data_IF_393689113191
#
_entry.id   IF_393689113191
#
_cell.length_a   1.000
_cell.length_b   1.000
_cell.length_c   1.000
_cell.angle_alpha   90.00
_cell.angle_beta   90.00
_cell.angle_gamma   90.00
#
_symmetry.space_group_name_H-M   'P 1'
#
loop_
_entity.id
_entity.type
_entity.pdbx_description
1 polymer ?
#
# COMPACT_ATOMS: atom_id res chain seq x y z
N UNK A 1 1.33 -25.53 -2.43
CA UNK A 1 3.02 -24.34 -2.46
C UNK A 1 2.37 -23.61 -1.70
N UNK A 2 2.85 -22.62 -0.33
CA UNK A 2 2.68 -22.10 0.08
C UNK A 2 3.53 -20.42 -0.53
N UNK A 3 2.68 -19.35 -0.66
CA UNK A 3 3.13 -18.16 -1.64
C UNK A 3 3.91 -18.13 -0.41
N UNK A 4 5.26 -17.32 -0.81
CA UNK A 4 6.29 -17.03 -0.30
C UNK A 4 6.34 -16.11 0.60
N UNK A 5 6.68 -15.73 1.88
CA UNK A 5 6.63 -15.27 3.04
C UNK A 5 7.94 -14.35 2.48
N UNK A 6 7.30 -13.04 2.94
CA UNK A 6 9.05 -12.02 2.29
C UNK A 6 9.89 -12.25 3.24
N UNK A 7 11.16 -12.38 2.37
CA UNK A 7 11.95 -11.81 2.78
C UNK A 7 12.75 -10.88 4.22
N UNK A 8 11.68 -10.52 4.21
CA UNK A 8 11.77 -8.86 5.32
C UNK A 8 10.90 -9.23 6.52
N UNK A 9 11.22 -8.57 7.40
CA UNK A 9 10.90 -8.34 8.73
C UNK A 9 9.61 -7.16 8.74
N UNK A 10 8.77 -7.01 8.76
CA UNK A 10 7.78 -5.64 8.78
C UNK A 10 8.08 -5.03 10.00
N UNK A 11 8.25 -3.76 9.17
CA UNK A 11 8.30 -2.25 9.95
C UNK A 11 7.77 -1.97 10.96
N UNK A 12 7.34 -0.99 12.43
CA UNK A 12 6.69 -0.45 13.10
C UNK A 12 6.08 0.26 12.35
N UNK A 13 4.72 0.82 12.22
CA UNK A 13 3.84 2.00 11.85
C UNK A 13 3.62 2.49 12.88
N UNK A 14 4.18 3.93 12.66
CA UNK A 14 4.56 5.13 13.28
C UNK A 14 3.21 5.68 13.23
N UNK A 15 2.70 6.79 14.63
CA UNK A 15 1.48 7.51 14.12
C UNK A 15 0.81 8.30 12.89
N UNK A 16 2.52 9.05 12.64
CA UNK A 16 2.11 10.05 11.55
C UNK A 16 2.10 9.14 9.87
N UNK A 17 2.32 7.85 9.34
CA UNK A 17 2.28 7.24 8.42
C UNK A 17 0.95 6.59 8.79
N UNK A 18 0.32 6.49 10.35
CA UNK A 18 -1.28 5.86 10.91
C UNK A 18 -2.07 7.26 9.91
N UNK A 19 -2.17 7.90 10.80
CA UNK A 19 -2.85 9.51 11.07
C UNK A 19 -2.95 10.01 8.81
N UNK A 20 -1.86 10.05 8.25
CA UNK A 20 -1.93 10.31 6.80
C UNK A 20 -2.34 8.88 5.96
N UNK A 21 -2.43 7.71 5.97
CA UNK A 21 -3.26 6.52 5.55
C UNK A 21 -4.54 6.76 5.97
N UNK A 22 -4.96 6.98 7.19
CA UNK A 22 -6.00 7.45 7.75
C UNK A 22 -6.92 8.46 6.60
N UNK A 23 -6.03 9.71 6.51
CA UNK A 23 -6.87 10.61 6.01
C UNK A 23 -7.29 10.57 4.66
N UNK A 24 -5.85 9.60 3.73
CA UNK A 24 -6.21 9.40 2.28
C UNK A 24 -7.88 8.40 2.60
N UNK A 25 -7.27 7.37 3.30
CA UNK A 25 -8.89 6.53 3.68
C UNK A 25 -9.99 7.00 3.30
N UNK A 26 -9.99 7.81 4.16
CA UNK A 26 -11.25 8.88 4.50
C UNK A 26 -11.55 9.56 3.16
N UNK A 27 -10.62 10.34 2.13
CA UNK A 27 -10.95 10.70 1.01
C UNK A 27 -11.08 9.84 -0.13
N UNK A 28 -10.84 8.69 0.03
CA UNK A 28 -11.13 7.98 -0.66
C UNK A 28 -12.69 6.88 -0.30
N UNK A 29 -13.32 7.35 0.82
CA UNK A 29 -14.44 6.88 1.07
C UNK A 29 -15.71 7.62 0.13
N UNK A 30 -16.04 7.13 -0.85
CA UNK A 30 -17.03 7.21 -1.63
C UNK A 30 -18.14 8.12 -0.89
N UNK A 31 -18.92 8.95 -1.84
CA UNK A 31 -20.61 9.02 -0.78
C UNK A 31 -21.11 8.06 -0.58
N UNK A 32 -20.47 6.68 -0.43
CA UNK A 32 -21.31 5.34 -0.17
C UNK A 32 -21.06 4.89 1.02
N UNK A 33 -19.39 5.41 1.49
CA UNK A 33 -18.42 5.07 2.13
C UNK A 33 -17.68 4.06 2.22
N UNK A 34 -17.24 3.33 0.73
CA UNK A 34 -16.89 2.26 0.69
C UNK A 34 -15.51 2.50 -0.24
N UNK A 35 -14.40 1.79 0.35
CA UNK A 35 -13.04 1.45 0.46
C UNK A 35 -13.39 0.31 -0.13
N UNK A 36 -12.49 0.48 -1.67
CA UNK A 36 -12.13 -0.97 -2.14
C UNK A 36 -11.06 -1.19 -2.03
N UNK A 37 -10.72 -2.89 -2.91
CA UNK A 37 -9.36 -3.27 -2.86
C UNK A 37 -8.29 -2.88 -3.40
N UNK A 38 -9.15 -2.13 -4.81
CA UNK A 38 -7.94 -1.10 -5.48
C UNK A 38 -7.35 -0.24 -4.73
N UNK A 39 -8.17 0.93 -4.28
CA UNK A 39 -8.08 1.89 -3.31
C UNK A 39 -6.64 1.56 -2.17
N UNK A 40 -6.38 0.29 -1.68
CA UNK A 40 -5.50 -0.25 -0.87
C UNK A 40 -4.63 0.35 -1.52
N UNK A 41 -3.81 0.10 -2.98
CA UNK A 41 -2.63 0.44 -3.29
C UNK A 41 -1.79 2.01 -3.34
N UNK A 42 -3.60 2.76 -3.15
CA UNK A 42 -3.05 3.97 -3.46
C UNK A 42 -3.16 4.23 -1.73
N UNK A 43 -3.46 3.80 -0.72
CA UNK A 43 -3.51 4.20 0.63
C UNK A 43 -1.96 3.62 1.20
N UNK A 44 -1.52 2.30 0.73
CA UNK A 44 0.25 2.15 0.92
C UNK A 44 0.73 3.08 0.56
N UNK A 45 0.69 3.45 -0.97
CA UNK A 45 1.38 4.65 -1.62
C UNK A 45 1.40 5.86 -0.87
N UNK A 46 0.62 6.24 -0.20
CA UNK A 46 0.15 7.52 1.05
C UNK A 46 1.44 6.63 2.39
N UNK A 47 1.58 6.10 2.60
CA UNK A 47 1.89 5.19 3.54
C UNK A 47 3.95 5.30 3.41
N UNK A 48 4.28 5.92 2.25
CA UNK A 48 5.42 5.82 2.05
C UNK A 48 5.80 4.31 1.06
N UNK A 49 5.08 3.23 0.97
CA UNK A 49 5.61 1.92 0.42
C UNK A 49 5.09 2.15 -1.14
N UNK A 50 5.81 1.25 -1.93
CA UNK A 50 5.82 0.89 -3.65
C UNK A 50 5.27 -0.52 -3.55
N UNK A 51 4.05 -0.89 -2.99
CA UNK A 51 3.44 -2.21 -3.10
C UNK A 51 3.50 -3.17 -4.39
N UNK A 52 4.18 -4.21 -4.41
CA UNK A 52 4.27 -4.69 -5.72
C UNK A 52 2.67 -6.00 -5.71
N UNK A 53 2.33 -6.48 -6.78
CA UNK A 53 1.97 -7.70 -7.18
C UNK A 53 1.56 -8.64 -6.10
N UNK A 54 2.90 -9.05 -5.63
CA UNK A 54 2.92 -9.77 -4.39
C UNK A 54 2.23 -9.20 -2.92
N UNK A 55 2.75 -8.25 -2.75
CA UNK A 55 2.43 -7.34 -1.78
C UNK A 55 0.86 -7.44 -1.59
N UNK A 56 0.47 -7.12 -2.65
CA UNK A 56 -1.25 -6.77 -2.70
C UNK A 56 -1.97 -8.05 -2.43
N UNK A 57 -1.46 -9.19 -2.79
CA UNK A 57 -2.17 -10.75 -2.81
C UNK A 57 -2.37 -10.95 -1.65
N UNK A 58 -0.68 -10.91 -0.92
CA UNK A 58 -0.62 -11.05 0.80
C UNK A 58 -1.57 -10.46 1.19
N UNK A 59 -1.70 -9.01 1.17
CA UNK A 59 -2.65 -7.98 2.02
C UNK A 59 -4.07 -8.78 1.33
N UNK A 60 -4.57 -8.84 0.11
CA UNK A 60 -5.87 -9.40 0.43
C UNK A 60 -5.82 -10.55 1.04
N UNK A 61 -4.76 -12.05 0.93
CA UNK A 61 -4.90 -13.24 1.97
C UNK A 61 -5.12 -12.82 3.26
N UNK A 62 -4.49 -11.73 4.09
CA UNK A 62 -4.39 -11.31 5.05
C UNK A 62 -5.82 -10.81 5.36
N UNK A 63 -6.30 -10.31 4.39
CA UNK A 63 -8.17 -9.20 5.12
C UNK A 63 -8.91 -10.30 4.48
N UNK A 64 -8.94 -10.95 4.33
CA UNK A 64 -10.07 -12.05 3.47
C UNK A 64 -10.74 -12.71 5.03
N UNK A 65 -10.06 -13.49 5.42
CA UNK A 65 -11.13 -14.15 6.68
C UNK A 65 -11.23 -12.98 7.60
N UNK A 66 -10.75 -11.72 8.31
CA UNK A 66 -11.18 -10.53 9.18
C UNK A 66 -12.74 -9.84 8.45
N UNK A 67 -12.50 -9.54 7.07
CA UNK A 67 -13.46 -9.00 6.24
C UNK A 67 -14.86 -9.97 6.37
N UNK A 68 -14.58 -11.18 6.21
CA UNK A 68 -15.41 -12.58 6.45
C UNK A 68 -16.31 -12.53 7.27
N UNK A 69 -15.35 -12.32 8.95
CA UNK A 69 -15.96 -12.30 10.07
C UNK A 69 -17.04 -11.11 10.03
N UNK A 70 -16.28 -10.00 9.96
CA UNK A 70 -17.06 -8.91 10.16
C UNK A 70 -18.48 -9.11 9.39
N UNK A 71 -18.86 -9.42 7.93
CA UNK A 71 -19.78 -9.33 7.45
C UNK A 71 -20.58 -10.55 7.65
N UNK A 72 -20.17 -11.73 8.50
CA UNK A 72 -21.22 -12.54 9.52
C UNK A 72 -21.65 -11.61 10.66
N UNK A 73 -20.79 -11.14 11.61
CA UNK A 73 -21.00 -10.75 12.54
C UNK A 73 -22.36 -9.55 11.98
N UNK A 74 -22.21 -8.59 10.71
CA UNK A 74 -22.86 -7.69 10.67
C UNK A 74 -24.52 -8.34 9.93
N UNK A 75 -24.43 -9.72 9.35
CA UNK A 75 -25.80 -10.58 9.25
C UNK A 75 -26.62 -10.98 10.59
N UNK A 76 -25.47 -11.64 11.66
CA UNK A 76 -26.29 -11.82 12.72
C UNK A 76 -26.75 -10.67 13.42
N UNK A 77 -26.37 -9.54 13.43
CA UNK A 77 -26.45 -8.19 14.30
C UNK A 77 -27.60 -7.74 13.42
N UNK A 78 -27.96 -8.07 11.92
CA UNK A 78 -29.28 -7.27 11.00
C UNK A 78 -30.29 -8.91 11.83
N UNK A 79 -30.38 -9.58 11.31
CA UNK A 79 -31.09 -11.19 11.79
C UNK A 79 -31.28 -10.70 13.62
N UNK A 80 -30.59 -10.05 14.66
CA UNK A 80 -31.04 -9.87 15.52
C UNK A 80 -32.18 -8.95 15.52
N UNK A 81 -31.67 -7.68 15.17
CA UNK A 81 -32.47 -6.59 15.05
C UNK A 81 -34.05 -7.09 14.32
N UNK A 82 -34.00 -7.80 13.57
CA UNK A 82 -34.94 -7.80 12.92
C UNK A 82 -36.07 -8.98 13.53
N UNK A 83 -35.39 -9.78 14.55
CA UNK A 83 -36.59 -11.02 15.48
C UNK A 83 -36.83 -9.63 16.22
N UNK A 84 -36.38 -8.67 16.94
CA UNK A 84 -36.31 -8.09 18.09
C UNK A 84 -37.71 -6.98 17.93
N UNK A 85 -37.60 -6.44 16.50
CA UNK A 85 -38.60 -5.61 15.51
C UNK A 85 -40.03 -6.76 15.71
N UNK A 86 -39.76 -7.56 15.46
CA UNK A 86 -40.64 -8.69 15.32
C UNK A 86 -41.74 -9.41 16.46
N UNK A 87 -40.63 -9.32 17.59
CA UNK A 87 -41.00 -9.19 19.20
C UNK A 87 -41.70 -7.80 19.38
N UNK A 88 -41.67 -6.88 19.12
CA UNK A 88 -42.20 -5.67 19.30
C UNK A 88 -42.94 -5.50 18.88
N UNK A 89 -43.55 -5.62 17.46
CA UNK A 89 -45.10 -5.66 16.76
C UNK A 89 -45.47 -6.53 17.02
N UNK A 90 -44.99 -7.71 17.72
CA UNK A 90 -45.52 -8.88 18.21
C UNK A 90 -46.36 -8.87 19.87
N UNK A 91 -45.78 -8.33 20.67
CA UNK A 91 -45.83 -7.35 21.76
C UNK A 91 -46.89 -6.37 21.73
N UNK A 92 -47.00 -5.03 20.87
CA UNK A 92 -47.97 -4.22 20.14
C UNK A 92 -49.42 -4.62 19.55
N UNK A 93 -49.28 -5.71 18.66
CA UNK A 93 -50.46 -6.56 18.73
C UNK A 93 -51.15 -7.15 19.75
N UNK A 94 -50.21 -7.71 20.61
CA UNK A 94 -51.03 -8.24 22.14
C UNK A 94 -51.54 -7.47 23.03
N UNK A 95 -50.77 -5.92 22.98
CA UNK A 95 -51.22 -5.04 24.52
C UNK A 95 -52.16 -4.17 23.82
N UNK A 96 -52.48 -3.76 22.41
CA UNK A 96 -53.70 -3.00 21.77
C UNK A 96 -55.07 -4.01 21.62
N UNK A 97 -54.66 -5.24 22.46
CA UNK A 97 -56.11 -6.31 22.26
C UNK A 97 -56.67 -6.28 23.62
N UNK A 98 -56.21 -5.56 24.49
CA UNK A 98 -56.58 -4.94 25.65
C UNK A 98 -57.45 -3.82 25.68
N UNK A 99 -57.65 -2.94 24.86
CA UNK A 99 -58.32 -1.83 24.74
C UNK A 99 -59.36 -2.31 23.79
N UNK A 100 -60.54 -2.87 23.65
CA UNK A 100 -61.81 -2.99 23.53
C UNK A 100 -62.30 -4.54 24.23
N UNK A 101 -62.16 -4.58 25.31
CA UNK A 101 -63.80 -5.27 25.89
C UNK A 101 -64.92 -4.51 25.46
N UNK A 102 -65.39 -5.09 24.85
CA UNK A 102 -67.18 -5.01 24.51
C UNK A 102 -67.47 -5.45 23.23
N UNK A 103 -68.02 -6.90 22.73
CA UNK A 103 -69.04 -7.58 22.52
C UNK A 103 -69.05 -8.66 21.64
N UNK A 104 -69.60 -10.30 22.01
CA UNK A 104 -69.39 -11.67 21.57
C UNK A 104 -70.73 -11.54 20.72
N UNK A 105 -69.76 -11.69 19.38
CA UNK A 105 -71.07 -12.46 18.31
C UNK A 105 -70.04 -13.38 17.29
N UNK A 106 -70.58 -13.96 17.05
CA UNK A 106 -70.45 -15.31 16.04
C UNK A 106 -69.36 -14.79 15.32
N UNK A 107 -68.57 -15.82 14.55
CA UNK A 107 -68.68 -17.11 13.49
C UNK A 107 -67.27 -17.83 13.73
N UNK A 108 -67.44 -18.99 14.16
CA UNK A 108 -66.31 -20.07 14.09
C UNK A 108 -65.98 -20.23 12.24
N UNK A 109 -65.18 -19.83 11.72
CA UNK A 109 -64.10 -20.97 10.72
C UNK A 109 -63.07 -20.99 10.89
N UNK A 110 -61.92 -22.12 10.87
CA UNK A 110 -60.78 -22.62 10.53
C UNK A 110 -59.56 -21.44 10.26
N UNK A 111 -59.03 -21.98 11.29
CA UNK A 111 -57.45 -21.54 11.96
C UNK A 111 -56.54 -22.12 10.90
N UNK A 112 -56.57 -23.25 10.32
CA UNK A 112 -55.82 -24.34 9.25
C UNK A 112 -55.03 -23.36 8.00
N UNK A 113 -55.66 -22.74 7.28
CA UNK A 113 -55.29 -21.77 6.13
C UNK A 113 -54.14 -21.18 6.52
N UNK A 114 -53.78 -20.23 7.60
CA UNK A 114 -53.08 -18.96 7.81
C UNK A 114 -51.30 -19.81 8.25
N UNK A 115 -51.26 -21.11 8.70
CA UNK A 115 -49.78 -21.34 8.95
C UNK A 115 -49.21 -21.92 8.12
N UNK A 116 -49.52 -22.43 6.84
CA UNK A 116 -49.12 -22.55 5.31
C UNK A 116 -48.30 -21.77 4.74
N UNK A 117 -48.75 -20.30 4.33
CA UNK A 117 -47.85 -19.34 3.98
C UNK A 117 -47.01 -19.05 4.69
N UNK A 118 -46.96 -18.88 6.54
CA UNK A 118 -45.60 -18.26 7.40
C UNK A 118 -44.67 -19.16 7.22
N UNK A 119 -44.80 -20.75 6.28
CA UNK A 119 -43.65 -21.33 6.32
C UNK A 119 -42.90 -21.31 5.37
N UNK A 120 -43.16 -20.72 3.82
CA UNK A 120 -42.78 -21.05 2.93
C UNK A 120 -41.51 -19.55 2.66
N UNK A 121 -42.19 -18.57 3.05
CA UNK A 121 -40.87 -17.30 2.87
C UNK A 121 -39.49 -17.20 3.21
N UNK A 122 -39.23 -18.62 3.74
CA UNK A 122 -37.96 -18.74 4.86
C UNK A 122 -36.36 -19.30 4.11
N UNK A 123 -36.67 -19.62 2.92
CA UNK A 123 -35.65 -20.06 2.28
C UNK A 123 -35.57 -19.41 0.77
N UNK A 124 -35.76 -18.13 0.84
CA UNK A 124 -34.54 -17.32 0.60
C UNK A 124 -33.05 -17.57 0.47
N UNK A 125 -32.90 -18.52 -0.51
CA UNK A 125 -31.11 -18.97 -0.42
C UNK A 125 -30.53 -17.15 -1.10
N UNK A 126 -30.08 -17.04 0.06
CA UNK A 126 -29.01 -15.93 -0.64
C UNK A 126 -27.72 -16.04 -1.21
N UNK A 127 -28.70 -15.53 -2.37
CA UNK A 127 -27.35 -16.00 -3.31
C UNK A 127 -25.95 -15.21 -3.12
N UNK A 128 -25.39 -16.91 -2.63
CA UNK A 128 -23.40 -15.98 -2.42
C UNK A 128 -23.48 -15.21 -3.56
N UNK A 129 -23.13 -14.27 -3.18
CA UNK A 129 -22.67 -12.96 -4.01
C UNK A 129 -20.94 -13.44 -4.21
N UNK A 130 -20.40 -13.94 -5.49
CA UNK A 130 -19.21 -14.00 -5.77
C UNK A 130 -18.06 -13.30 -5.11
N UNK A 131 -16.97 -14.00 -4.56
CA UNK A 131 -16.14 -13.04 -3.86
C UNK A 131 -15.09 -12.35 -4.71
N UNK A 132 -15.32 -11.88 -5.62
CA UNK A 132 -14.64 -11.33 -6.80
C UNK A 132 -14.12 -10.14 -6.31
N UNK A 133 -14.44 -9.15 -5.64
CA UNK A 133 -14.20 -7.44 -5.21
C UNK A 133 -14.11 -7.24 -3.70
N UNK A 134 -13.15 -7.80 -2.70
CA UNK A 134 -13.18 -7.08 -1.08
C UNK A 134 -14.01 -5.65 -1.44
N UNK A 135 -15.12 -5.40 -1.22
CA UNK A 135 -15.37 -4.01 -1.25
C UNK A 135 -16.01 -3.71 0.44
N UNK A 136 -15.66 -2.75 0.48
CA UNK A 136 -16.21 -2.12 2.37
C UNK A 136 -15.37 -2.33 3.10
N UNK A 137 -14.03 -2.21 2.65
CA UNK A 137 -13.10 -2.44 3.61
C UNK A 137 -13.06 -1.03 4.59
N UNK A 138 -13.44 -2.48 5.81
CA UNK A 138 -12.78 -1.43 7.33
C UNK A 138 -11.28 -1.04 8.07
N UNK A 139 -11.25 0.19 7.95
CA UNK A 139 -10.12 0.73 8.41
C UNK A 139 -9.05 -0.03 9.31
N UNK A 140 -9.96 -0.99 10.02
CA UNK A 140 -9.33 -1.34 11.22
C UNK A 140 -8.67 -2.67 10.55
N UNK A 141 -9.28 -3.45 9.50
CA UNK A 141 -9.16 -4.53 9.11
C UNK A 141 -7.74 -4.07 8.27
N UNK A 142 -8.16 -3.20 7.74
CA UNK A 142 -6.79 -2.57 6.21
C UNK A 142 -5.78 -2.55 7.38
N UNK A 143 -5.59 -1.39 8.56
CA UNK A 143 -4.37 -1.17 9.15
C UNK A 143 -4.15 -2.10 9.95
N UNK A 144 -4.67 -3.11 10.28
CA UNK A 144 -4.08 -4.18 11.00
C UNK A 144 -3.53 -5.30 9.95
N UNK A 145 -4.32 -5.56 9.14
CA UNK A 145 -3.26 -6.34 7.49
C UNK A 145 -2.17 -5.67 7.42
N UNK A 146 -2.29 -4.35 7.25
CA UNK A 146 -1.45 -3.93 6.77
C UNK A 146 0.38 -3.41 7.99
N UNK A 147 -0.13 -3.74 8.86
CA UNK A 147 1.27 -3.77 9.93
C UNK A 147 2.05 -5.10 9.81
N UNK A 148 1.27 -6.07 9.09
CA UNK A 148 2.26 -7.55 9.00
C UNK A 148 3.17 -7.38 7.51
N UNK A 149 2.77 -6.17 6.29
CA UNK A 149 3.12 -6.09 5.62
C UNK A 149 4.10 -4.81 5.44
N UNK A 150 3.92 -3.94 6.39
CA UNK A 150 4.58 -2.67 6.15
C UNK A 150 6.09 -2.38 6.17
N UNK A 151 6.71 -1.24 5.55
CA UNK A 151 8.04 -1.35 5.31
C UNK A 151 8.31 0.10 5.38
N UNK A 152 9.41 0.67 6.40
CA UNK A 152 9.62 1.69 6.28
C UNK A 152 10.12 2.39 5.23
N UNK A 153 10.61 3.86 5.15
CA UNK A 153 11.23 4.53 3.72
C UNK A 153 12.41 4.21 3.46
N UNK A 154 13.57 3.41 4.72
CA UNK A 154 14.73 2.56 4.47
C UNK A 154 14.70 1.53 4.25
N UNK A 155 13.61 0.64 4.65
CA UNK A 155 13.56 -0.83 3.32
C UNK A 155 13.03 -0.61 1.96
N UNK A 156 11.88 0.43 1.75
CA UNK A 156 11.91 1.01 0.00
C UNK A 156 12.74 1.59 -0.44
N UNK A 157 13.67 2.54 0.64
CA UNK A 157 14.39 3.10 -0.49
C UNK A 157 15.98 2.07 -0.77
N UNK A 158 16.42 0.92 0.03
CA UNK A 158 17.02 -0.11 -0.30
C UNK A 158 16.58 -1.18 -1.33
N UNK A 159 15.07 -1.33 -1.37
CA UNK A 159 14.78 -2.11 -2.47
C UNK A 159 14.80 -0.77 -4.04
N UNK A 160 14.33 0.35 -4.21
CA UNK A 160 14.36 0.68 -5.29
C UNK A 160 15.77 0.63 -5.51
N UNK A 161 16.72 0.96 -4.62
CA UNK A 161 18.32 1.57 -4.90
C UNK A 161 18.90 -0.03 -5.45
N UNK A 162 18.80 -1.39 -4.46
CA UNK A 162 18.62 -2.47 -5.39
C UNK A 162 18.28 -2.88 -7.13
N UNK A 163 17.00 -2.47 -7.17
CA UNK A 163 16.29 -2.81 -8.61
C UNK A 163 16.85 -1.62 -9.72
N UNK A 164 17.42 -0.51 -9.36
CA UNK A 164 17.91 0.51 -10.54
C UNK A 164 19.27 -0.10 -10.32
N UNK A 165 19.80 -0.59 -9.29
CA UNK A 165 21.36 -1.39 -9.67
C UNK A 165 21.76 -2.14 -10.78
N UNK A 166 20.76 -2.80 -10.85
CA UNK A 166 20.68 -4.26 -12.26
C UNK A 166 20.81 -2.76 -13.65
N UNK A 167 20.34 -2.26 -13.85
CA UNK A 167 20.51 -1.00 -14.86
C UNK A 167 21.61 0.15 -15.05
N UNK A 168 22.39 -0.06 -13.63
CA UNK A 168 22.85 0.98 -13.63
C UNK A 168 24.73 0.85 -14.25
N UNK A 169 25.26 1.87 -15.10
CA UNK A 169 26.52 1.67 -15.34
C UNK A 169 27.73 1.23 -14.53
N UNK A 170 28.45 0.07 -14.30
CA UNK A 170 29.76 0.39 -13.94
C UNK A 170 30.68 0.50 -14.86
N UNK A 171 31.08 2.19 -14.55
CA UNK A 171 32.30 2.77 -15.10
C UNK A 171 33.13 2.71 -14.11
N UNK A 172 34.40 3.29 -14.58
CA UNK A 172 35.71 3.03 -13.91
C UNK A 172 35.76 4.47 -12.55
N UNK A 173 34.28 4.67 -11.76
CA UNK A 173 33.57 5.73 -11.30
C UNK A 173 33.77 4.84 -9.83
N UNK A 174 34.02 5.58 -8.68
CA UNK A 174 33.21 5.30 -7.43
C UNK A 174 32.21 5.12 -7.22
N UNK A 175 31.29 6.19 -8.29
CA UNK A 175 29.73 5.82 -8.25
C UNK A 175 28.97 5.40 -9.05
N UNK A 176 27.85 4.56 -8.53
CA UNK A 176 27.19 4.05 -9.59
C UNK A 176 26.36 5.25 -10.51
N UNK A 177 26.74 5.64 -11.30
CA UNK A 177 25.79 6.41 -12.38
C UNK A 177 24.37 6.12 -12.98
N UNK A 178 23.58 6.73 -13.05
CA UNK A 178 22.58 6.70 -14.08
C UNK A 178 22.50 7.15 -15.24
N UNK A 179 22.21 7.08 -16.46
CA UNK A 179 21.84 8.82 -17.40
C UNK A 179 20.34 8.43 -17.14
N UNK A 180 19.53 9.89 -17.67
CA UNK A 180 18.49 10.22 -17.33
C UNK A 180 17.35 9.36 -18.74
N UNK A 181 18.28 9.09 -20.17
CA UNK A 181 17.79 8.79 -20.88
C UNK A 181 17.30 6.75 -20.38
N UNK A 182 18.74 6.44 -19.66
CA UNK A 182 18.58 4.87 -19.37
C UNK A 182 17.79 4.81 -18.53
N UNK A 183 17.00 5.90 -17.94
CA UNK A 183 16.46 5.65 -16.77
C UNK A 183 14.76 5.34 -17.36
N UNK A 184 14.65 6.73 -18.43
CA UNK A 184 13.26 6.94 -19.33
C UNK A 184 13.12 5.58 -20.03
N UNK A 185 14.17 4.41 -20.90
CA UNK A 185 14.08 3.61 -21.33
C UNK A 185 13.61 2.33 -20.56
N UNK A 186 14.17 1.75 -19.37
CA UNK A 186 14.03 1.12 -18.70
C UNK A 186 12.35 1.42 -18.16
N UNK A 187 11.96 2.18 -17.56
CA UNK A 187 10.11 2.46 -17.56
C UNK A 187 9.26 2.50 -18.45
N UNK A 188 9.87 2.39 -19.50
CA UNK A 188 9.79 2.02 -21.09
C UNK A 188 9.49 0.48 -21.60
N UNK A 189 10.51 0.03 -20.76
CA UNK A 189 10.63 -1.89 -21.40
C UNK A 189 9.22 -2.25 -21.53
N UNK A 190 9.36 -3.13 -22.14
CA UNK A 190 7.91 -4.36 -22.37
C UNK A 190 7.01 -3.62 -23.08
N UNK A 191 6.83 -2.60 -23.76
CA UNK A 191 5.63 -2.00 -24.64
C UNK A 191 4.67 -1.18 -24.15
N UNK A 192 5.07 -1.69 -22.52
CA UNK A 192 3.76 -0.63 -21.37
C UNK A 192 4.16 0.41 -21.21
N UNK A 193 3.84 1.52 -21.13
CA UNK A 193 4.47 2.83 -20.92
C UNK A 193 3.80 2.94 -19.61
N UNK A 194 4.56 2.88 -18.23
CA UNK A 194 4.47 2.97 -17.22
C UNK A 194 3.93 4.34 -17.00
N UNK A 195 4.69 5.42 -18.11
CA UNK A 195 4.40 6.98 -17.81
C UNK A 195 4.34 7.34 -19.03
N UNK A 196 2.88 8.53 -19.12
CA UNK A 196 2.69 9.47 -20.02
C UNK A 196 3.69 9.92 -20.48
N UNK A 197 4.18 11.04 -22.00
CA UNK A 197 4.64 11.37 -22.33
C UNK A 197 4.69 13.07 -21.71
N UNK A 198 4.06 13.04 -20.78
CA UNK A 198 4.12 14.61 -20.24
C UNK A 198 4.69 13.94 -18.88
N UNK A 199 4.28 12.95 -18.18
CA UNK A 199 4.78 12.43 -16.97
C UNK A 199 6.48 12.54 -17.35
N UNK A 200 7.00 11.45 -18.25
CA UNK A 200 8.39 11.56 -18.90
C UNK A 200 8.87 12.95 -19.06
N UNK A 201 8.26 13.99 -19.58
CA UNK A 201 8.66 15.55 -19.76
C UNK A 201 8.91 16.20 -18.47
N UNK A 202 8.05 15.68 -17.58
CA UNK A 202 8.54 16.50 -16.27
C UNK A 202 9.51 15.75 -15.25
N UNK A 203 9.51 14.59 -15.58
CA UNK A 203 10.72 13.72 -14.89
C UNK A 203 12.12 14.40 -15.65
N UNK A 204 11.67 14.67 -16.90
CA UNK A 204 13.29 14.68 -17.56
C UNK A 204 13.53 16.60 -16.88
N UNK A 205 12.24 17.18 -16.79
CA UNK A 205 13.28 18.35 -15.93
C UNK A 205 13.67 18.81 -14.46
N UNK A 206 12.79 17.49 -14.22
CA UNK A 206 13.09 17.48 -12.07
C UNK A 206 14.81 16.63 -11.68
N UNK A 207 14.96 15.68 -12.99
CA UNK A 207 16.24 14.70 -13.08
C UNK A 207 17.77 15.58 -13.81
N UNK A 208 18.68 15.40 -13.14
CA UNK A 208 20.24 15.78 -14.01
C UNK A 208 20.01 15.11 -15.00
N UNK A 209 21.18 14.93 -15.84
CA UNK A 209 21.66 14.53 -17.02
C UNK A 209 22.07 13.12 -16.71
N UNK A 210 22.81 13.21 -15.35
CA UNK A 210 23.10 12.12 -14.87
C UNK A 210 23.02 12.44 -13.83
N UNK A 211 22.69 10.99 -12.91
CA UNK A 211 22.03 10.87 -11.33
C UNK A 211 23.20 9.88 -11.00
N UNK A 212 22.91 9.95 -9.58
CA UNK A 212 23.92 8.73 -8.92
C UNK A 212 22.65 7.98 -8.05
N UNK A 213 23.04 6.86 -8.45
CA UNK A 213 21.85 5.59 -8.24
C UNK A 213 21.17 6.17 -6.65
N UNK A 214 22.16 6.07 -5.77
CA UNK A 214 21.87 6.52 -4.33
C UNK A 214 20.72 7.91 -4.05
N UNK A 215 21.05 8.60 -5.09
CA UNK A 215 19.78 10.15 -4.87
C UNK A 215 19.29 9.47 -5.53
N UNK A 216 19.27 9.30 -6.62
CA UNK A 216 17.83 8.19 -7.53
C UNK A 216 17.21 7.90 -6.45
N UNK A 217 17.10 6.76 -6.08
CA UNK A 217 16.53 6.19 -4.95
C UNK A 217 15.81 7.01 -4.05
N UNK A 218 16.94 7.81 -3.12
CA UNK A 218 16.18 8.96 -2.35
C UNK A 218 15.17 9.46 -2.96
N UNK A 219 15.33 9.79 -4.57
CA UNK A 219 14.68 11.03 -5.25
C UNK A 219 12.99 9.97 -5.28
N UNK A 220 13.13 9.26 -5.54
CA UNK A 220 12.12 8.04 -5.84
C UNK A 220 11.23 7.69 -4.70
N UNK A 221 11.80 7.36 -3.39
CA UNK A 221 11.60 7.17 -2.17
C UNK A 221 10.40 8.62 -1.63
N UNK A 222 11.27 9.77 -1.98
CA UNK A 222 10.35 11.01 -1.63
C UNK A 222 11.33 11.72 -0.10
N UNK A 223 12.73 10.53 0.10
CA UNK A 223 13.61 10.84 1.45
C UNK A 223 14.40 11.83 0.85
N UNK A 224 15.02 11.97 -0.30
CA UNK A 224 16.09 12.81 -0.75
C UNK A 224 16.42 14.50 -0.42
N UNK A 225 17.05 14.66 0.80
CA UNK A 225 17.03 16.24 0.88
C UNK A 225 18.84 16.67 0.11
N UNK A 226 18.69 18.22 -0.34
CA UNK A 226 19.09 18.65 -1.20
C UNK A 226 20.54 18.83 -0.32
N UNK A 227 21.89 18.55 -1.00
CA UNK A 227 22.82 18.92 -0.17
C UNK A 227 23.23 20.51 0.30
N UNK A 228 23.23 20.59 1.50
CA UNK A 228 23.74 22.18 1.80
C UNK A 228 25.28 23.04 1.06
N UNK A 229 25.05 23.80 1.40
CA UNK A 229 26.25 24.48 0.59
C UNK A 229 27.63 24.25 1.17
N UNK A 230 27.64 24.18 2.15
CA UNK A 230 28.78 23.63 3.57
C UNK A 230 29.09 22.21 3.10
N UNK A 231 28.05 21.17 2.67
CA UNK A 231 28.05 19.90 2.59
C UNK A 231 29.07 19.66 0.71
N UNK A 232 28.43 20.65 -0.59
CA UNK A 232 28.76 20.95 -1.39
C UNK A 232 30.66 21.22 -0.86
N UNK A 233 30.91 22.53 -0.10
CA UNK A 233 31.81 22.72 -0.33
C UNK A 233 32.84 22.09 0.17
N UNK A 234 32.44 20.97 1.67
CA UNK A 234 33.58 19.72 1.81
C UNK A 234 33.34 18.94 1.12
N UNK A 235 32.84 18.50 0.04
CA UNK A 235 32.94 17.64 -0.87
C UNK A 235 33.52 18.05 -2.24
N UNK A 236 33.85 19.38 -2.35
CA UNK A 236 34.89 19.96 -3.16
C UNK A 236 36.36 19.90 -2.39
N UNK A 237 36.35 20.35 -1.50
CA UNK A 237 37.59 20.26 -0.66
C UNK A 237 38.03 18.60 -0.63
N UNK A 238 37.58 17.73 -0.39
CA UNK A 238 37.88 16.26 -0.28
C UNK A 238 38.27 15.53 -1.82
N UNK A 239 37.90 15.86 -2.60
CA UNK A 239 37.68 15.69 -3.84
C UNK A 239 39.23 16.78 -4.55
N UNK A 240 39.14 17.61 -3.89
CA UNK A 240 40.34 18.44 -4.52
C UNK A 240 41.73 17.84 -3.71
N UNK A 241 41.64 17.85 -2.02
CA UNK A 241 42.59 16.62 -1.39
C UNK A 241 43.36 15.50 -1.78
N UNK A 242 42.10 14.95 -2.49
CA UNK A 242 42.01 13.27 -2.80
C UNK A 242 42.90 12.84 -4.62
N UNK A 243 42.87 14.27 -5.28
CA UNK A 243 43.34 14.66 -6.46
C UNK A 243 44.82 15.37 -6.59
N UNK A 244 45.19 16.11 -5.28
CA UNK A 244 46.32 15.81 -5.01
C UNK A 244 47.36 15.09 -4.08
N UNK A 245 46.68 13.82 -3.68
CA UNK A 245 47.20 13.05 -3.20
C UNK A 245 47.49 11.93 -4.26
N UNK A 246 46.94 12.45 -5.35
CA UNK A 246 47.00 11.16 -6.09
C UNK A 246 48.21 11.64 -7.35
N UNK A 247 48.55 12.90 -7.68
CA UNK A 247 48.98 14.01 -8.29
C UNK A 247 50.64 13.30 -7.57
N UNK A 248 50.55 13.74 -6.37
CA UNK A 248 51.90 13.30 -5.29
C UNK A 248 52.44 12.39 -5.12
N UNK A 249 51.28 11.20 -4.99
CA UNK A 249 51.88 9.40 -5.69
C UNK A 249 51.99 9.48 -6.78
N UNK A 250 51.68 10.40 -7.82
CA UNK A 250 52.38 10.15 -9.43
C UNK A 250 53.43 10.49 -9.23
N UNK A 251 53.87 11.68 -9.12
CA UNK A 251 55.25 12.48 -8.99
C UNK A 251 56.53 11.75 -8.28
N UNK A 252 56.09 10.77 -7.08
CA UNK A 252 56.99 10.23 -6.02
C UNK A 252 57.33 8.80 -7.04
N UNK A 253 56.15 8.19 -7.54
CA UNK A 253 56.52 6.97 -8.37
C UNK A 253 57.10 7.55 -9.63
N UNK A 254 57.25 8.93 -10.29
CA UNK A 254 58.20 9.50 -11.31
C UNK A 254 59.25 10.15 -10.98
N UNK A 255 59.51 10.05 -9.87
CA UNK A 255 61.14 10.61 -8.86
C UNK A 255 62.07 9.04 -8.77
N UNK A 256 60.88 8.28 -8.50
CA UNK A 256 61.81 6.82 -8.16
C UNK A 256 61.94 6.25 -9.19
N UNK A 257 61.56 6.07 -10.44
CA UNK A 257 61.83 5.96 -11.87
C UNK A 257 62.79 6.63 -12.12
N UNK A 258 63.23 8.08 -12.19
CA UNK A 258 64.17 8.59 -13.02
C UNK A 258 65.65 8.57 -11.60
N UNK A 259 65.76 7.72 -10.78
CA UNK A 259 66.73 7.63 -9.90
C UNK A 259 67.60 6.84 -10.31
N UNK A 260 68.89 7.21 -11.20
CA UNK A 260 70.38 6.59 -11.41
C UNK A 260 70.63 5.58 -11.02
N UNK A 261 70.21 5.46 -9.51
CA UNK A 261 70.82 4.78 -8.58
C UNK A 261 69.82 3.56 -8.57
N UNK A 262 68.34 3.60 -8.62
CA UNK A 262 67.51 2.44 -8.95
C UNK A 262 67.40 1.29 -9.43
N UNK A 263 67.92 0.18 -8.92
CA UNK A 263 68.86 -1.15 -9.44
C UNK A 263 70.06 -1.39 -9.57
N UNK A 264 71.12 -0.83 -8.77
CA UNK A 264 72.26 -1.28 -8.36
C UNK A 264 72.25 -2.12 -7.01
#
# INVERSE_FOLDING_TARGET
MNPSTPDYVPSVLTSDVCNEAEFIFNTLQNKEKLVSFLDCATILRGMGMNPNQTDMERLKSLMTEPILRLEQWRREEELKREKERRREEARERKGGLMKSVSKPNSTRKSIVEKAIEASTENEKQVKIVPVEELKNIDWNIFISCTEEIYRDSLVEEKQVFDALKVFAERDSSPKLMMSQEKLVKALISNGDNVLTPVEIKQLKSLLPEQCDIVELAKRIQGTYVAPTQDELNRIALEQAKTFQIKEDNKKGALSEMNDPLYGI
#
